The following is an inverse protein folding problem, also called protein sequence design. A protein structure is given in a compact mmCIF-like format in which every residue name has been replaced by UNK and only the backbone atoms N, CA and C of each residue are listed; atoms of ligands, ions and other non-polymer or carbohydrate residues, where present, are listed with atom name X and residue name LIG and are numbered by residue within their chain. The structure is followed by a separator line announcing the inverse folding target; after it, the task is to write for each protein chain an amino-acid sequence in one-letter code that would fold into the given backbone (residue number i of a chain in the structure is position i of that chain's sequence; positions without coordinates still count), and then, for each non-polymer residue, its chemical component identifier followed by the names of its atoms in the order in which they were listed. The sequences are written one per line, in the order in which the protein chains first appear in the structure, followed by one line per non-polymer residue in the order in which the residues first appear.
data_IF_518461890742
#
_entry.id   IF_518461890742
#
_cell.length_a   1.000
_cell.length_b   1.000
_cell.length_c   1.000
_cell.angle_alpha   90.00
_cell.angle_beta   90.00
_cell.angle_gamma   90.00
#
_symmetry.space_group_name_H-M   'P 1'
#
loop_
_entity.id
_entity.type
_entity.pdbx_description
1 polymer ?
#
# COMPACT_ATOMS: atom_id res chain seq x y z
N UNK A 1 4.06 16.79 -28.62
CA UNK A 1 4.54 15.67 -27.21
C UNK A 1 5.12 14.36 -28.07
N UNK A 2 6.27 13.95 -27.05
CA UNK A 2 7.04 12.98 -28.02
C UNK A 2 6.36 11.85 -26.80
N UNK A 3 5.93 10.97 -27.64
CA UNK A 3 5.57 8.78 -26.96
C UNK A 3 6.08 8.83 -26.01
N UNK A 4 7.78 9.35 -25.53
CA UNK A 4 8.45 9.28 -24.40
C UNK A 4 7.44 9.92 -23.37
N UNK A 5 7.18 11.54 -23.28
CA UNK A 5 7.15 12.25 -22.79
C UNK A 5 5.33 11.27 -22.09
N UNK A 6 4.90 10.92 -22.54
CA UNK A 6 3.65 10.63 -22.53
C UNK A 6 3.62 9.14 -21.09
N UNK A 7 4.50 8.48 -21.92
CA UNK A 7 5.06 7.38 -20.46
C UNK A 7 5.48 7.94 -19.60
N UNK A 8 6.22 8.74 -19.11
CA UNK A 8 7.01 9.44 -18.36
C UNK A 8 5.97 10.49 -17.37
N UNK A 9 4.84 11.22 -17.96
CA UNK A 9 3.34 11.51 -17.30
C UNK A 9 3.06 10.27 -16.69
N UNK A 10 2.40 9.39 -17.32
CA UNK A 10 1.88 8.21 -16.87
C UNK A 10 2.21 7.20 -15.68
N UNK A 11 3.91 6.99 -15.55
CA UNK A 11 4.25 6.59 -14.36
C UNK A 11 4.21 7.44 -13.15
N UNK A 12 4.65 8.90 -13.83
CA UNK A 12 4.39 9.77 -12.31
C UNK A 12 3.22 10.01 -11.69
N UNK A 13 1.99 9.72 -12.43
CA UNK A 13 0.82 9.82 -12.42
C UNK A 13 0.53 8.59 -11.01
N UNK A 14 1.04 7.76 -11.54
CA UNK A 14 0.78 6.46 -10.93
C UNK A 14 1.66 6.23 -9.70
N UNK A 15 3.07 6.89 -10.16
CA UNK A 15 3.62 7.39 -8.70
C UNK A 15 3.01 8.17 -7.19
N UNK A 16 2.64 9.20 -8.04
CA UNK A 16 1.25 10.06 -7.24
C UNK A 16 0.09 9.78 -6.36
N UNK A 17 -0.67 8.40 -7.48
CA UNK A 17 -1.83 8.20 -6.81
C UNK A 17 -1.02 7.03 -5.47
N UNK A 18 -0.35 6.35 -6.17
CA UNK A 18 0.20 5.53 -4.52
C UNK A 18 0.58 6.05 -3.55
N UNK A 19 1.24 6.92 -3.89
CA UNK A 19 1.69 8.11 -2.81
C UNK A 19 0.68 8.65 -1.90
N UNK A 20 -0.65 9.05 -2.88
CA UNK A 20 -1.41 9.36 -1.73
C UNK A 20 -2.03 8.55 -1.10
N UNK A 21 -2.03 7.10 -2.14
CA UNK A 21 -2.89 6.25 -1.41
C UNK A 21 -2.22 5.66 0.31
N UNK A 22 -0.69 5.67 0.34
CA UNK A 22 -0.20 5.38 1.12
C UNK A 22 -0.01 6.51 2.77
N UNK A 23 -0.14 7.89 2.22
CA UNK A 23 -0.33 8.96 2.86
C UNK A 23 -1.78 9.35 3.47
N UNK A 24 -3.17 8.34 2.76
CA UNK A 24 -4.17 8.50 3.13
C UNK A 24 -4.01 6.96 4.56
N UNK A 25 -3.75 5.81 4.25
CA UNK A 25 -3.12 4.79 4.98
C UNK A 25 -2.66 5.45 6.15
N UNK A 26 -1.44 6.21 6.30
CA UNK A 26 -0.61 6.66 6.85
C UNK A 26 -0.97 7.43 8.07
N UNK A 27 -2.31 8.72 7.25
CA UNK A 27 -2.72 9.38 8.15
C UNK A 27 -3.82 8.76 8.76
N UNK A 28 -5.06 8.09 8.12
CA UNK A 28 -5.83 7.06 9.11
C UNK A 28 -5.71 6.30 10.45
N UNK A 29 -4.39 5.45 10.08
CA UNK A 29 -3.58 4.48 10.88
C UNK A 29 -2.91 5.84 12.15
N UNK A 30 -2.43 6.75 12.01
CA UNK A 30 -1.72 7.72 12.64
C UNK A 30 -3.42 8.58 13.47
N UNK A 31 -4.35 8.94 13.06
CA UNK A 31 -5.13 9.18 13.98
C UNK A 31 -6.24 7.95 14.85
N UNK A 32 -6.31 6.76 14.31
CA UNK A 32 -6.41 5.87 14.98
C UNK A 32 -5.90 5.94 16.58
N UNK A 33 -4.57 5.08 15.94
CA UNK A 33 -3.75 5.15 17.42
C UNK A 33 -3.51 6.65 18.20
N UNK A 34 -3.72 8.10 17.65
CA UNK A 34 -3.70 8.71 18.34
C UNK A 34 -5.16 8.67 19.59
N UNK A 35 -6.16 8.57 18.68
CA UNK A 35 -7.12 8.29 19.61
C UNK A 35 -7.04 7.45 20.30
N UNK A 36 -6.66 6.36 20.01
CA UNK A 36 -6.91 5.09 21.19
C UNK A 36 -5.55 5.78 22.36
N UNK A 37 -4.50 5.93 22.23
CA UNK A 37 -3.59 6.74 23.27
C UNK A 37 -4.42 7.78 23.87
N UNK A 38 -5.14 8.90 23.03
CA UNK A 38 -5.48 10.19 24.39
C UNK A 38 -6.98 9.66 25.28
N UNK A 39 -8.03 8.73 24.62
CA UNK A 39 -8.78 8.38 25.29
C UNK A 39 -8.84 7.36 26.68
N UNK A 40 -8.07 6.69 26.50
CA UNK A 40 -7.57 6.05 27.31
C UNK A 40 -7.13 6.74 28.44
N UNK A 41 -7.36 6.68 29.32
CA UNK A 41 -6.55 6.68 30.72
C UNK A 41 -5.78 5.64 30.87
N UNK A 42 -4.36 5.77 30.83
CA UNK A 42 -2.83 4.93 30.69
C UNK A 42 -2.65 3.77 31.11
N UNK A 43 -4.25 3.15 31.98
CA UNK A 43 -3.88 2.15 32.40
C UNK A 43 -5.29 0.96 32.13
N UNK A 44 -6.04 1.69 31.64
CA UNK A 44 -7.29 1.40 31.01
C UNK A 44 -7.57 -0.11 30.03
N UNK A 45 -6.22 -0.16 28.95
CA UNK A 45 -6.61 -1.07 28.11
C UNK A 45 -6.18 -2.63 28.97
N UNK A 46 -7.14 -3.28 28.39
CA UNK A 46 -7.09 -4.61 28.45
C UNK A 46 -6.28 -5.54 27.49
N UNK A 47 -5.57 -6.91 27.86
CA UNK A 47 -4.60 -7.34 26.91
C UNK A 47 -5.08 -7.75 25.30
N UNK A 48 -6.42 -7.66 25.66
CA UNK A 48 -6.82 -7.90 24.38
C UNK A 48 -6.93 -6.84 23.46
N UNK A 49 -6.94 -5.52 23.81
CA UNK A 49 -7.14 -4.30 22.84
C UNK A 49 -5.84 -4.32 22.67
N UNK A 50 -4.80 -3.95 23.57
CA UNK A 50 -3.31 -3.84 23.24
C UNK A 50 -2.85 -4.95 22.40
N UNK A 51 -3.19 -6.16 22.47
CA UNK A 51 -3.08 -7.09 21.06
C UNK A 51 -3.69 -6.53 19.72
N UNK A 52 -4.74 -6.53 19.71
CA UNK A 52 -5.47 -5.87 18.54
C UNK A 52 -4.83 -4.55 18.12
N UNK A 53 -4.71 -3.57 18.89
CA UNK A 53 -4.23 -2.05 18.35
C UNK A 53 -2.46 -2.64 17.78
N UNK A 54 -2.12 -3.91 18.18
CA UNK A 54 -0.71 -4.09 18.27
C UNK A 54 -0.69 -4.62 16.36
N UNK A 55 -1.62 -5.82 16.55
CA UNK A 55 -2.10 -6.45 15.04
C UNK A 55 -2.33 -5.55 14.13
N UNK A 56 -3.28 -4.37 14.15
CA UNK A 56 -3.40 -3.41 13.73
C UNK A 56 -2.48 -3.04 12.86
N UNK A 57 -1.25 -2.62 13.66
CA UNK A 57 -0.28 -1.47 13.42
C UNK A 57 0.76 -2.27 12.83
N UNK A 58 1.11 -3.36 13.14
CA UNK A 58 2.44 -4.15 12.55
C UNK A 58 1.47 -4.61 11.13
N UNK A 59 0.02 -4.61 10.60
CA UNK A 59 -0.58 -4.62 9.79
C UNK A 59 -0.86 -4.09 8.88
N UNK A 60 -0.96 -1.95 9.31
CA UNK A 60 -1.07 -0.96 8.23
C UNK A 60 0.66 -1.00 7.91
N UNK A 61 1.68 -1.26 8.89
CA UNK A 61 3.31 -1.08 8.37
C UNK A 61 3.87 -1.83 7.53
N UNK A 62 3.19 -3.61 7.52
CA UNK A 62 3.50 -4.58 6.56
C UNK A 62 2.77 -4.07 4.97
N UNK A 63 1.33 -3.35 5.16
CA UNK A 63 0.91 -3.28 3.72
C UNK A 63 1.55 -1.69 3.14
N UNK A 64 1.74 -0.96 3.67
CA UNK A 64 2.49 0.24 3.50
C UNK A 64 4.28 -0.23 2.93
N UNK A 65 4.90 -1.37 3.62
CA UNK A 65 5.81 -1.91 2.65
C UNK A 65 5.48 -2.80 1.48
N UNK A 66 4.24 -3.18 1.59
CA UNK A 66 3.92 -3.82 0.43
C UNK A 66 3.85 -3.26 -0.83
N UNK A 67 2.78 -2.05 -0.43
CA UNK A 67 2.78 -1.18 -1.13
C UNK A 67 4.25 -0.47 -2.26
N UNK A 68 4.91 -0.01 -0.75
CA UNK A 68 6.04 0.61 -1.35
C UNK A 68 7.01 -0.74 -2.33
N UNK A 69 6.67 -1.85 -1.94
CA UNK A 69 7.38 -2.27 -2.88
C UNK A 69 6.72 -3.00 -4.26
N UNK A 70 5.44 -2.63 -4.16
CA UNK A 70 4.61 -2.30 -5.47
C UNK A 70 5.19 -1.26 -6.61
N UNK A 71 5.84 -0.41 -5.94
CA UNK A 71 5.96 0.80 -6.92
C UNK A 71 6.79 0.32 -6.94
N UNK A 72 8.23 -0.27 -6.82
CA UNK A 72 9.25 -0.66 -6.99
C UNK A 72 9.27 -1.77 -8.33
N UNK A 73 8.12 -2.44 -8.19
CA UNK A 73 8.18 -3.45 -9.19
C UNK A 73 7.35 -2.47 -10.46
N UNK A 74 6.28 -1.68 -10.04
CA UNK A 74 5.47 -1.11 -11.18
C UNK A 74 7.06 -0.25 -12.16
N UNK A 75 7.68 0.59 -11.15
CA UNK A 75 8.44 1.61 -11.91
C UNK A 75 9.59 0.53 -12.95
N UNK A 76 10.20 -0.56 -12.25
CA UNK A 76 10.88 -1.45 -12.79
C UNK A 76 10.21 -2.26 -14.26
N UNK A 77 8.79 -1.80 -14.30
CA UNK A 77 8.34 -2.94 -15.30
C UNK A 77 8.26 -0.90 -16.20
N UNK A 78 8.17 -0.52 -15.90
CA UNK A 78 7.80 0.89 -17.25
C UNK A 78 9.38 1.38 -17.83
N UNK A 79 10.29 1.14 -16.82
CA UNK A 79 11.37 1.09 -17.39
C UNK A 79 11.81 0.23 -18.28
N UNK A 80 11.70 -1.31 -18.37
CA UNK A 80 11.93 -2.39 -19.23
C UNK A 80 11.37 -2.48 -20.28
N UNK A 81 9.36 -1.50 -19.93
CA UNK A 81 8.92 -1.26 -21.33
C UNK A 81 9.38 -0.39 -22.31
N UNK A 82 10.02 0.55 -21.74
CA UNK A 82 10.62 1.61 -22.30
C UNK A 82 11.64 1.49 -22.79
N UNK A 83 12.86 0.74 -22.31
CA UNK A 83 13.92 0.23 -23.16
C UNK A 83 13.82 -0.88 -24.19
N UNK A 84 12.45 -1.97 -24.30
CA UNK A 84 12.13 -2.40 -25.19
C UNK A 84 11.62 -2.22 -26.19
N UNK A 85 11.01 -0.67 -26.12
CA UNK A 85 10.11 0.34 -27.16
C UNK A 85 11.24 0.60 -28.22
N UNK A 86 12.31 1.01 -27.20
CA UNK A 86 13.53 1.70 -27.92
C UNK A 86 14.40 0.63 -29.23
N UNK A 87 14.14 -0.33 -28.92
CA UNK A 87 14.31 -1.59 -30.33
C UNK A 87 13.55 -1.40 -31.36
N UNK A 88 14.46 -2.21 -32.04
CA UNK A 88 13.64 -2.46 -33.66
C UNK A 88 12.61 -3.72 -33.51
N UNK A 89 11.75 -3.40 -34.07
CA UNK A 89 10.14 -3.91 -34.12
C UNK A 89 10.59 -5.62 -34.43
N UNK A 90 11.79 -6.36 -34.92
CA UNK A 90 12.17 -7.28 -35.13
C UNK A 90 12.95 -7.97 -33.97
N UNK A 91 13.37 -7.44 -32.72
CA UNK A 91 14.06 -7.44 -31.69
C UNK A 91 12.89 -7.18 -30.36
N UNK A 92 12.35 -6.86 -30.54
CA UNK A 92 11.31 -6.72 -29.18
C UNK A 92 10.85 -7.95 -28.67
N UNK A 93 10.88 -7.97 -27.00
CA UNK A 93 10.71 -8.86 -26.65
C UNK A 93 9.74 -8.66 -25.36
N UNK A 94 8.84 -8.91 -24.62
CA UNK A 94 7.94 -9.05 -23.92
C UNK A 94 8.06 -9.88 -22.50
N UNK A 95 9.11 -10.46 -22.50
CA UNK A 95 9.11 -11.66 -21.49
C UNK A 95 9.58 -11.04 -20.18
N UNK A 96 10.17 -10.43 -20.25
CA UNK A 96 10.43 -9.23 -19.23
C UNK A 96 9.24 -8.68 -18.78
N UNK A 97 7.88 -7.96 -19.44
CA UNK A 97 7.17 -7.45 -19.03
C UNK A 97 6.21 -8.24 -18.75
N UNK A 98 5.57 -9.33 -19.14
CA UNK A 98 4.79 -10.61 -18.63
C UNK A 98 5.71 -11.08 -17.16
N UNK A 99 6.96 -11.62 -16.72
CA UNK A 99 7.97 -11.79 -15.37
C UNK A 99 7.13 -10.51 -14.34
N UNK A 100 7.31 -9.42 -14.65
CA UNK A 100 6.34 -8.32 -13.76
C UNK A 100 5.07 -7.93 -13.63
N UNK A 101 4.23 -8.71 -14.60
CA UNK A 101 2.57 -8.60 -14.33
C UNK A 101 2.61 -9.85 -13.35
N UNK A 102 2.87 -11.11 -13.79
CA UNK A 102 3.10 -12.12 -12.47
C UNK A 102 3.46 -11.57 -11.86
N UNK A 103 4.38 -10.92 -11.27
CA UNK A 103 5.20 -10.44 -9.76
C UNK A 103 4.03 -9.49 -9.00
N UNK A 104 3.93 -8.35 -9.96
CA UNK A 104 2.91 -7.84 -9.33
C UNK A 104 1.47 -8.33 -9.05
N UNK A 105 0.86 -9.11 -9.57
CA UNK A 105 -0.89 -9.92 -9.42
C UNK A 105 -0.27 -10.46 -7.54
N UNK A 106 1.29 -11.13 -8.03
CA UNK A 106 1.24 -11.76 -6.17
C UNK A 106 1.30 -10.47 -5.37
N UNK A 107 1.63 -9.50 -5.70
CA UNK A 107 1.75 -8.53 -4.49
C UNK A 107 0.67 -7.58 -4.28
N UNK A 108 -0.04 -7.39 -5.30
CA UNK A 108 -1.15 -7.37 -5.43
C UNK A 108 -2.61 -7.49 -3.89
N UNK A 109 -2.71 -8.75 -3.91
CA UNK A 109 -3.51 -9.44 -3.59
C UNK A 109 -3.31 -9.40 -1.84
N UNK A 110 -1.76 -9.85 -1.87
CA UNK A 110 -1.96 -9.99 -0.11
C UNK A 110 -1.91 -8.12 0.43
N UNK A 111 -1.12 -7.41 -0.16
CA UNK A 111 -1.47 -6.02 -0.08
C UNK A 111 -3.02 -5.71 0.73
N UNK A 112 -3.97 -5.72 -0.82
CA UNK A 112 -5.22 -5.89 0.05
C UNK A 112 -5.80 -7.27 1.19
N UNK A 113 -4.95 -7.92 1.58
CA UNK A 113 -5.44 -8.81 2.29
C UNK A 113 -5.39 -8.15 3.66
N UNK A 114 -4.01 -7.88 3.92
CA UNK A 114 -3.35 -7.22 5.03
C UNK A 114 -4.31 -6.06 5.70
N UNK A 115 -4.30 -5.42 4.42
CA UNK A 115 -5.15 -3.96 4.70
C UNK A 115 -6.77 -4.10 5.04
N UNK A 116 -7.45 -5.05 4.43
CA UNK A 116 -8.97 -5.48 4.80
C UNK A 116 -8.46 -6.30 6.20
N UNK A 117 -8.00 -6.76 6.84
CA UNK A 117 -7.75 -7.34 7.85
C UNK A 117 -7.59 -6.25 9.00
N UNK A 118 -6.87 -5.20 8.57
CA UNK A 118 -5.95 -4.27 9.57
C UNK A 118 -7.50 -3.65 9.57
N UNK A 119 -8.27 -3.26 8.59
CA UNK A 119 -9.61 -2.22 8.72
C UNK A 119 -10.16 -2.82 9.42
N UNK A 120 -10.62 -3.90 9.39
CA UNK A 120 -11.83 -4.89 9.97
C UNK A 120 -11.20 -4.48 11.96
N UNK A 121 -9.95 -5.36 12.45
CA UNK A 121 -9.74 -5.01 13.40
C UNK A 121 -9.42 -3.39 13.90
N UNK A 122 -9.20 -2.93 13.37
CA UNK A 122 -9.25 -1.62 13.69
C UNK A 122 -10.85 -1.06 13.94
N UNK A 123 -11.88 -1.06 12.70
CA UNK A 123 -13.05 -1.12 13.29
C UNK A 123 -13.44 -1.66 14.51
N UNK A 124 -13.35 -2.91 14.69
CA UNK A 124 -14.11 -3.83 15.35
C UNK A 124 -12.81 -3.22 17.20
N UNK A 125 -12.00 -2.75 17.42
CA UNK A 125 -12.01 -1.66 17.91
C UNK A 125 -12.36 -0.14 18.30
N UNK A 126 -12.60 0.00 17.31
CA UNK A 126 -12.88 1.88 17.60
C UNK A 126 -14.69 1.85 17.81
N UNK A 127 -15.42 1.01 17.27
CA UNK A 127 -17.25 1.18 17.29
C UNK A 127 -16.97 0.76 18.61
N UNK A 128 -16.68 -0.05 19.27
CA UNK A 128 -17.13 -0.34 20.86
C UNK A 128 -16.18 0.83 21.62
N UNK A 129 -15.08 1.23 21.58
CA UNK A 129 -14.48 2.46 21.87
C UNK A 129 -15.18 3.68 22.36
N UNK A 130 -15.73 3.78 21.43
CA UNK A 130 -16.43 4.96 21.23
C UNK A 130 -18.31 4.58 21.83
N UNK A 131 -18.65 4.03 21.59
CA UNK A 131 -19.74 3.31 21.94
C UNK A 131 -20.18 3.15 23.50
N UNK A 132 -18.94 2.76 24.52
CA UNK A 132 -18.65 2.44 25.49
C UNK A 132 -17.89 3.67 26.33
N UNK A 133 -17.86 4.35 25.73
CA UNK A 133 -17.50 6.59 26.37
C UNK A 133 -18.47 6.64 26.40
#
# INVERSE_FOLDING_TARGET
MSEVEKFHELAKDAGNRLRAYILSVSSGATGVFFFALTSTQAGSLSHVEKWMLATALVGFVLTVAICLYELRVDAQRFFALATELEKPQAERSWNNNENYKRKRYWLVHPSYITLTISIIVTCAYLIPSIVSN
#
